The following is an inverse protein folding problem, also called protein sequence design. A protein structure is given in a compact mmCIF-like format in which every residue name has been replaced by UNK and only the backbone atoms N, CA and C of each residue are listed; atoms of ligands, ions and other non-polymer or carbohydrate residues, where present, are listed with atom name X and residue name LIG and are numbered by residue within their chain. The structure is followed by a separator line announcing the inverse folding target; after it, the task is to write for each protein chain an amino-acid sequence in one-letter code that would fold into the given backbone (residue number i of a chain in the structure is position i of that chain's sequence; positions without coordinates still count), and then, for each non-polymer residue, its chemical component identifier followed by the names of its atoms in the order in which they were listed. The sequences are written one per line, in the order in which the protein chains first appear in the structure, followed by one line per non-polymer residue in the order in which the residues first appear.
data_IF_658161726997
#
_entry.id   IF_658161726997
#
_cell.length_a   1.000
_cell.length_b   1.000
_cell.length_c   1.000
_cell.angle_alpha   90.00
_cell.angle_beta   90.00
_cell.angle_gamma   90.00
#
_symmetry.space_group_name_H-M   'P 1'
#
loop_
_entity.id
_entity.type
_entity.pdbx_description
1 polymer ?
#
# COMPACT_ATOMS: atom_id res chain seq x y z
N UNK A 1 1.20 -39.09 -6.61
CA UNK A 1 0.77 -38.15 -6.55
C UNK A 1 0.79 -37.23 -7.38
N UNK A 2 1.71 -37.22 -8.07
CA UNK A 2 1.51 -36.14 -9.60
C UNK A 2 0.78 -36.75 -10.91
N UNK A 3 1.42 -38.02 -10.56
CA UNK A 3 0.92 -38.88 -12.22
C UNK A 3 -0.91 -38.89 -12.26
N UNK A 4 -1.69 -39.74 -10.82
CA UNK A 4 -2.54 -39.39 -10.28
C UNK A 4 -3.90 -38.24 -11.06
N UNK A 5 -2.97 -37.01 -10.27
CA UNK A 5 -3.08 -35.79 -10.95
C UNK A 5 -3.47 -35.11 -12.43
N UNK A 6 -2.34 -35.42 -12.88
CA UNK A 6 -3.00 -35.77 -14.71
C UNK A 6 -3.57 -36.15 -15.14
N UNK A 7 -3.60 -37.46 -14.88
CA UNK A 7 -4.75 -38.17 -15.26
C UNK A 7 -6.23 -38.13 -14.85
N UNK A 8 -6.38 -37.58 -13.61
CA UNK A 8 -7.60 -37.06 -13.50
C UNK A 8 -7.95 -35.50 -14.51
N UNK A 9 -6.97 -34.64 -14.37
CA UNK A 9 -7.30 -33.50 -14.87
C UNK A 9 -7.15 -33.78 -16.72
N UNK A 10 -6.72 -34.38 -17.37
CA UNK A 10 -6.59 -35.32 -18.81
C UNK A 10 -7.82 -35.93 -19.01
N UNK A 11 -8.41 -37.00 -18.11
CA UNK A 11 -9.87 -37.95 -17.98
C UNK A 11 -11.16 -36.95 -17.93
N UNK A 12 -10.85 -35.87 -17.09
CA UNK A 12 -11.87 -34.51 -16.61
C UNK A 12 -11.72 -34.03 -18.15
N UNK A 13 -11.04 -33.22 -18.60
CA UNK A 13 -11.00 -32.30 -19.68
C UNK A 13 -11.80 -33.70 -21.27
N UNK A 14 -11.37 -34.66 -21.49
CA UNK A 14 -11.46 -35.41 -22.23
C UNK A 14 -13.37 -35.63 -21.69
N UNK A 15 -13.69 -36.16 -20.76
CA UNK A 15 -15.48 -36.01 -20.22
C UNK A 15 -15.70 -34.84 -20.65
N UNK A 16 -15.13 -33.94 -20.83
CA UNK A 16 -15.71 -32.62 -20.43
C UNK A 16 -16.38 -31.83 -22.57
N UNK A 17 -14.99 -32.17 -23.03
CA UNK A 17 -15.19 -32.18 -24.38
C UNK A 17 -16.74 -33.72 -25.16
N UNK A 18 -16.01 -34.31 -24.71
CA UNK A 18 -16.52 -35.60 -25.46
C UNK A 18 -18.31 -35.32 -25.22
N UNK A 19 -18.62 -35.15 -23.67
CA UNK A 19 -19.57 -34.78 -23.47
C UNK A 19 -20.23 -33.62 -22.68
N UNK A 20 -19.87 -32.93 -22.84
CA UNK A 20 -19.75 -31.59 -22.51
C UNK A 20 -21.17 -31.28 -22.93
N UNK A 21 -21.76 -30.88 -24.15
CA UNK A 21 -22.55 -30.55 -24.71
C UNK A 21 -24.23 -31.25 -24.59
N UNK A 22 -24.04 -32.50 -23.84
CA UNK A 22 -25.36 -33.27 -23.62
C UNK A 22 -25.44 -32.99 -21.56
N UNK A 23 -24.20 -32.73 -21.39
CA UNK A 23 -24.57 -32.92 -20.00
C UNK A 23 -23.71 -31.43 -18.86
N UNK A 24 -24.31 -30.16 -19.54
CA UNK A 24 -23.70 -28.92 -19.32
C UNK A 24 -23.79 -28.37 -17.85
N UNK A 25 -24.74 -28.58 -17.49
CA UNK A 25 -24.69 -28.32 -15.81
C UNK A 25 -24.23 -29.22 -15.19
N UNK A 26 -24.16 -30.58 -14.96
CA UNK A 26 -23.31 -31.32 -14.56
C UNK A 26 -21.39 -31.06 -14.48
N UNK A 27 -21.20 -31.04 -15.87
CA UNK A 27 -20.07 -30.96 -16.06
C UNK A 27 -19.29 -29.86 -15.44
N UNK A 28 -20.20 -28.57 -15.97
CA UNK A 28 -20.14 -27.34 -15.12
C UNK A 28 -19.75 -27.33 -13.59
N UNK A 29 -20.77 -28.30 -13.03
CA UNK A 29 -20.66 -28.01 -11.30
C UNK A 29 -19.60 -28.99 -11.00
N UNK A 30 -19.44 -29.84 -11.52
CA UNK A 30 -18.41 -30.91 -11.30
C UNK A 30 -16.48 -30.01 -10.98
N UNK A 31 -16.39 -29.29 -12.38
CA UNK A 31 -15.35 -28.01 -12.65
C UNK A 31 -15.19 -27.69 -11.33
N UNK A 32 -16.54 -26.95 -10.71
CA UNK A 32 -15.78 -26.30 -9.61
C UNK A 32 -15.66 -27.71 -8.85
N UNK A 33 -16.28 -28.27 -8.28
CA UNK A 33 -15.63 -29.67 -7.31
C UNK A 33 -14.60 -29.69 -7.28
N UNK A 34 -13.55 -29.81 -8.44
CA UNK A 34 -12.41 -30.32 -8.82
C UNK A 34 -11.70 -29.67 -8.65
N UNK A 35 -11.95 -28.02 -8.94
CA UNK A 35 -10.98 -26.97 -8.75
C UNK A 35 -11.35 -26.45 -7.66
N UNK A 36 -12.01 -26.48 -6.47
CA UNK A 36 -12.16 -26.18 -5.36
C UNK A 36 -10.87 -27.53 -4.37
N UNK A 37 -11.70 -28.76 -4.62
CA UNK A 37 -11.14 -30.08 -4.21
C UNK A 37 -9.05 -30.01 -4.60
N UNK A 38 -8.95 -29.64 -6.05
CA UNK A 38 -7.72 -29.08 -6.34
C UNK A 38 -6.86 -27.92 -5.01
N UNK A 39 -7.16 -27.32 -4.61
CA UNK A 39 -7.01 -26.24 -3.76
C UNK A 39 -6.50 -26.66 -2.54
N UNK A 40 -7.25 -27.24 -1.81
CA UNK A 40 -7.66 -28.13 -0.28
C UNK A 40 -6.02 -29.18 -0.57
N UNK A 41 -6.48 -29.97 -1.52
CA UNK A 41 -5.34 -31.10 -1.37
C UNK A 41 -4.36 -30.77 -2.26
N UNK A 42 -3.51 -29.90 -3.17
CA UNK A 42 -2.25 -29.69 -3.43
C UNK A 42 -2.08 -28.45 -2.40
N UNK A 43 -2.70 -27.55 -2.17
CA UNK A 43 -2.24 -26.50 -1.39
C UNK A 43 -1.26 -25.52 -1.71
N UNK A 44 -2.06 -24.81 -2.80
CA UNK A 44 -0.65 -23.79 -3.96
C UNK A 44 -0.18 -23.17 -3.09
N UNK A 45 0.86 -22.43 -3.24
CA UNK A 45 1.09 -21.20 -2.45
C UNK A 45 1.13 -19.66 -2.71
N UNK A 46 -0.75 -20.18 -3.00
CA UNK A 46 -0.94 -18.72 -3.11
C UNK A 46 -2.70 -18.78 -2.20
N UNK A 47 -3.00 -17.56 -1.61
CA UNK A 47 -4.38 -17.32 -1.24
C UNK A 47 -5.27 -18.27 -0.99
N UNK A 48 -6.32 -18.09 -0.97
CA UNK A 48 -7.67 -18.57 -1.54
C UNK A 48 -8.31 -17.62 -2.00
N UNK A 49 -8.30 -16.32 -1.42
CA UNK A 49 -8.78 -15.43 -2.52
C UNK A 49 -8.04 -14.90 -3.97
N UNK A 50 -6.62 -15.11 -3.93
CA UNK A 50 -6.08 -14.82 -5.04
C UNK A 50 -6.10 -16.30 -6.41
N UNK A 51 -6.36 -17.73 -5.12
CA UNK A 51 -6.94 -18.43 -6.21
C UNK A 51 -8.36 -18.55 -6.87
N UNK A 52 -9.05 -18.34 -6.49
CA UNK A 52 -10.04 -17.61 -6.71
C UNK A 52 -10.50 -16.54 -7.77
N UNK A 53 -9.44 -15.12 -7.58
CA UNK A 53 -9.61 -14.35 -8.42
C UNK A 53 -8.98 -14.80 -9.86
N UNK A 54 -7.55 -15.93 -9.72
CA UNK A 54 -7.22 -16.47 -10.44
C UNK A 54 -7.88 -17.12 -11.63
N UNK A 55 -8.86 -17.63 -11.06
CA UNK A 55 -9.86 -18.86 -11.45
C UNK A 55 -10.77 -17.80 -12.23
N UNK A 56 -11.30 -17.00 -11.55
CA UNK A 56 -12.36 -15.82 -12.35
C UNK A 56 -11.86 -15.44 -13.95
N UNK A 57 -10.29 -14.91 -13.57
CA UNK A 57 -9.69 -14.13 -14.66
C UNK A 57 -9.55 -15.75 -15.77
N UNK A 58 -9.69 -16.48 -15.33
CA UNK A 58 -9.03 -17.71 -16.33
C UNK A 58 -10.36 -18.33 -17.35
N UNK A 59 -11.34 -18.14 -16.42
CA UNK A 59 -13.31 -18.33 -17.19
C UNK A 59 -13.30 -17.03 -17.69
N UNK A 60 -13.55 -15.66 -17.92
CA UNK A 60 -13.49 -14.65 -18.21
C UNK A 60 -12.73 -14.48 -18.88
N UNK A 61 -11.41 -14.65 -19.54
CA UNK A 61 -10.96 -14.96 -20.52
C UNK A 61 -11.49 -15.66 -21.15
N UNK A 62 -11.70 -16.98 -21.23
CA UNK A 62 -12.48 -17.78 -21.88
C UNK A 62 -13.63 -17.51 -22.62
N UNK A 63 -14.20 -17.14 -21.34
CA UNK A 63 -16.10 -16.36 -22.32
C UNK A 63 -15.69 -15.51 -23.07
N UNK A 64 -14.56 -14.52 -23.26
CA UNK A 64 -14.41 -13.29 -23.75
C UNK A 64 -13.67 -14.35 -25.26
N UNK A 65 -12.77 -15.07 -25.06
CA UNK A 65 -11.85 -15.45 -26.64
C UNK A 65 -13.05 -16.46 -26.85
N UNK A 66 -13.78 -17.07 -26.39
CA UNK A 66 -14.99 -18.18 -27.68
C UNK A 66 -16.06 -17.48 -27.84
N UNK A 67 -16.70 -16.33 -27.56
CA UNK A 67 -17.40 -15.32 -27.79
C UNK A 67 -16.89 -14.36 -28.73
N UNK A 68 -15.75 -14.23 -28.77
CA UNK A 68 -15.03 -13.29 -30.35
C UNK A 68 -15.03 -14.25 -31.36
N UNK A 69 -14.70 -15.50 -30.89
CA UNK A 69 -14.78 -16.04 -32.19
C UNK A 69 -15.37 -16.58 -33.07
N UNK A 70 -17.10 -16.90 -32.00
CA UNK A 70 -18.27 -17.01 -32.77
C UNK A 70 -18.78 -16.15 -33.30
N UNK A 71 -18.33 -14.57 -32.68
CA UNK A 71 -18.99 -13.23 -32.92
C UNK A 71 -18.27 -13.18 -34.58
N UNK A 72 -16.88 -13.70 -34.44
CA UNK A 72 -16.46 -13.41 -35.73
C UNK A 72 -16.45 -14.63 -37.01
N UNK A 73 -17.59 -15.47 -36.63
CA UNK A 73 -17.67 -16.45 -37.47
C UNK A 73 -16.60 -17.40 -37.78
N UNK A 74 -15.75 -17.78 -36.60
CA UNK A 74 -14.69 -18.56 -36.96
C UNK A 74 -15.41 -20.04 -36.26
N UNK A 75 -16.44 -20.05 -35.84
CA UNK A 75 -16.11 -21.34 -34.78
C UNK A 75 -18.12 -21.02 -34.43
N UNK A 76 -18.61 -22.46 -34.84
CA UNK A 76 -19.75 -22.69 -34.12
C UNK A 76 -20.18 -23.39 -33.48
N UNK A 77 -21.08 -23.51 -32.26
CA UNK A 77 -20.98 -24.27 -31.04
C UNK A 77 -22.11 -25.20 -31.04
N UNK A 78 -22.95 -25.05 -31.61
CA UNK A 78 -23.98 -25.94 -32.26
C UNK A 78 -25.19 -25.96 -31.41
N UNK A 79 -25.84 -24.48 -30.82
CA UNK A 79 -26.29 -24.30 -29.52
C UNK A 79 -26.52 -22.79 -29.91
N UNK A 80 -28.62 -22.26 -29.41
CA UNK A 80 -28.80 -21.00 -29.60
C UNK A 80 -27.90 -20.22 -28.22
N UNK A 81 -27.58 -20.86 -27.29
CA UNK A 81 -26.69 -20.01 -26.14
C UNK A 81 -25.36 -20.55 -25.88
N UNK A 82 -24.36 -19.69 -25.43
CA UNK A 82 -23.47 -19.86 -25.23
C UNK A 82 -22.82 -21.37 -24.14
N UNK A 83 -22.03 -21.70 -25.10
CA UNK A 83 -22.01 -23.73 -24.43
C UNK A 83 -21.23 -23.49 -22.82
N UNK A 84 -21.67 -23.36 -21.92
CA UNK A 84 -21.59 -23.51 -20.40
C UNK A 84 -20.59 -24.64 -19.90
N UNK A 85 -20.50 -25.38 -20.43
CA UNK A 85 -19.43 -26.66 -20.60
C UNK A 85 -18.19 -26.45 -20.85
N UNK A 86 -17.99 -25.45 -21.50
CA UNK A 86 -16.69 -24.90 -22.57
C UNK A 86 -16.29 -24.24 -21.21
N UNK A 87 -16.64 -23.54 -20.24
CA UNK A 87 -15.88 -22.71 -18.90
C UNK A 87 -14.80 -24.31 -18.01
N UNK A 88 -16.14 -25.46 -18.48
CA UNK A 88 -15.40 -26.30 -17.32
C UNK A 88 -13.66 -26.49 -16.91
N UNK A 89 -13.52 -26.19 -18.56
CA UNK A 89 -12.21 -26.37 -19.24
C UNK A 89 -11.17 -25.44 -18.68
N UNK A 90 -11.48 -24.04 -18.69
CA UNK A 90 -10.69 -23.22 -17.40
C UNK A 90 -10.71 -23.51 -15.88
N UNK A 91 -12.02 -23.88 -15.54
CA UNK A 91 -11.56 -24.98 -14.01
C UNK A 91 -10.60 -25.62 -13.81
N UNK A 92 -10.83 -26.81 -14.78
CA UNK A 92 -9.72 -27.75 -14.81
C UNK A 92 -8.36 -27.27 -15.16
N UNK A 93 -8.56 -26.06 -15.98
CA UNK A 93 -7.14 -25.84 -16.14
C UNK A 93 -6.24 -25.13 -15.12
N UNK A 94 -6.88 -24.43 -14.24
CA UNK A 94 -6.40 -23.97 -12.78
C UNK A 94 -5.31 -25.02 -12.18
N UNK A 95 -6.14 -26.38 -11.79
CA UNK A 95 -5.90 -27.65 -11.63
C UNK A 95 -3.80 -28.10 -11.98
N UNK A 96 -3.57 -27.29 -13.14
CA UNK A 96 -2.20 -27.52 -13.59
C UNK A 96 -1.27 -26.42 -12.65
N UNK A 97 -2.05 -25.72 -11.92
CA UNK A 97 -1.16 -24.37 -11.21
C UNK A 97 -0.79 -24.63 -10.13
N UNK A 98 0.27 -24.18 -9.34
CA UNK A 98 0.81 -24.45 -7.86
C UNK A 98 1.81 -25.41 -7.55
N UNK A 99 1.41 -26.80 -8.70
CA UNK A 99 2.69 -28.04 -8.62
C UNK A 99 2.87 -28.55 -9.97
N UNK A 100 2.01 -28.56 -10.92
CA UNK A 100 2.58 -29.33 -12.17
C UNK A 100 3.20 -28.17 -13.21
N UNK A 101 2.75 -26.62 -13.07
CA UNK A 101 3.35 -25.70 -14.22
C UNK A 101 4.52 -25.02 -13.23
N UNK A 102 4.72 -25.37 -12.01
CA UNK A 102 5.74 -24.56 -11.38
C UNK A 102 7.01 -24.11 -12.00
N UNK A 103 7.49 -25.28 -12.80
CA UNK A 103 8.85 -25.22 -13.36
C UNK A 103 9.14 -24.08 -14.51
N UNK A 104 7.59 -23.51 -14.99
CA UNK A 104 7.52 -22.49 -15.94
C UNK A 104 7.26 -21.51 -15.74
N UNK A 105 6.77 -21.23 -13.97
CA UNK A 105 6.76 -19.48 -13.50
C UNK A 105 7.99 -18.64 -13.62
N UNK A 106 9.23 -19.04 -13.94
CA UNK A 106 10.35 -18.58 -13.81
C UNK A 106 10.95 -18.80 -15.88
N UNK A 107 10.06 -19.11 -16.71
CA UNK A 107 10.68 -18.76 -17.85
C UNK A 107 10.27 -17.49 -18.66
N UNK A 108 11.03 -17.40 -19.96
CA UNK A 108 10.86 -16.27 -20.21
C UNK A 108 9.25 -16.04 -20.95
N UNK A 109 9.06 -15.32 -21.20
CA UNK A 109 7.66 -14.76 -21.94
C UNK A 109 7.84 -15.30 -23.44
N UNK A 110 8.43 -15.31 -24.35
CA UNK A 110 8.62 -15.61 -25.32
C UNK A 110 8.61 -17.45 -25.65
N UNK A 111 9.06 -18.09 -24.95
CA UNK A 111 8.82 -19.41 -24.41
C UNK A 111 7.43 -19.70 -23.72
N UNK A 112 6.99 -19.06 -23.25
CA UNK A 112 5.92 -19.01 -22.58
C UNK A 112 4.83 -19.15 -23.35
N UNK A 113 5.10 -18.06 -24.33
CA UNK A 113 4.18 -17.89 -25.94
C UNK A 113 4.01 -18.71 -26.43
N UNK A 114 4.89 -19.24 -26.87
CA UNK A 114 5.21 -20.72 -27.60
C UNK A 114 4.26 -21.81 -27.24
N UNK A 115 4.45 -22.12 -26.12
CA UNK A 115 3.84 -23.38 -25.60
C UNK A 115 2.27 -23.42 -25.50
N UNK A 116 1.97 -21.58 -25.08
CA UNK A 116 0.82 -21.13 -25.03
C UNK A 116 -0.23 -21.67 -26.32
N UNK A 117 0.83 -21.14 -27.16
CA UNK A 117 0.43 -21.23 -28.57
C UNK A 117 0.08 -22.79 -29.11
N UNK A 118 1.23 -23.36 -29.24
CA UNK A 118 1.11 -24.84 -29.97
C UNK A 118 0.23 -25.33 -28.95
N UNK A 119 0.05 -25.27 -27.22
CA UNK A 119 -1.08 -25.87 -26.32
C UNK A 119 -2.01 -25.96 -26.92
N UNK A 120 -2.62 -24.46 -27.14
CA UNK A 120 -3.80 -24.35 -27.18
C UNK A 120 -4.17 -24.88 -28.79
N UNK A 121 -3.36 -24.78 -29.76
CA UNK A 121 -4.00 -25.28 -31.04
C UNK A 121 -4.05 -26.62 -30.96
N UNK A 122 -3.16 -27.20 -30.05
CA UNK A 122 -3.59 -28.90 -30.18
C UNK A 122 -4.63 -29.07 -29.69
N UNK A 123 -4.87 -28.59 -28.15
CA UNK A 123 -6.28 -28.50 -26.83
C UNK A 123 -7.51 -28.61 -28.27
N UNK A 124 -7.59 -27.14 -29.09
CA UNK A 124 -8.53 -27.34 -29.43
C UNK A 124 -9.11 -27.57 -31.18
N UNK A 125 -8.43 -28.09 -31.39
CA UNK A 125 -7.97 -28.96 -32.54
C UNK A 125 -8.51 -30.50 -32.06
N UNK A 126 -7.74 -31.16 -31.30
CA UNK A 126 -8.32 -32.53 -30.40
C UNK A 126 -9.68 -32.20 -30.30
N UNK A 127 -9.83 -30.95 -29.52
CA UNK A 127 -11.41 -30.49 -28.69
C UNK A 127 -12.29 -30.07 -29.91
N UNK A 128 -12.54 -30.31 -31.35
CA UNK A 128 -12.95 -29.69 -32.46
C UNK A 128 -13.70 -31.36 -33.14
N UNK A 129 -12.61 -32.05 -33.29
CA UNK A 129 -12.92 -33.29 -33.16
C UNK A 129 -13.45 -34.61 -32.48
N UNK A 130 -13.33 -33.98 -31.33
CA UNK A 130 -14.82 -34.96 -30.09
C UNK A 130 -15.79 -34.41 -29.42
N UNK A 131 -15.91 -32.96 -30.18
CA UNK A 131 -17.31 -32.56 -29.80
C UNK A 131 -18.04 -32.14 -31.02
N UNK A 132 -18.85 -31.34 -30.74
CA UNK A 132 -20.01 -31.21 -31.74
C UNK A 132 -19.57 -29.87 -32.56
N UNK A 133 -18.68 -28.91 -32.43
CA UNK A 133 -18.30 -27.91 -32.28
C UNK A 133 -17.55 -27.95 -33.95
N UNK A 134 -18.38 -26.71 -34.92
CA UNK A 134 -17.93 -26.57 -36.50
C UNK A 134 -17.29 -25.54 -36.61
N UNK A 135 -16.23 -25.67 -36.84
CA UNK A 135 -15.21 -25.07 -37.57
C UNK A 135 -15.25 -24.71 -38.36
N UNK A 136 -15.76 -23.33 -38.69
CA UNK A 136 -15.99 -22.48 -40.14
C UNK A 136 -15.23 -21.79 -41.13
N UNK A 137 -13.98 -21.73 -40.10
CA UNK A 137 -12.97 -20.99 -41.01
C UNK A 137 -11.37 -21.54 -40.53
N UNK A 138 -10.53 -21.59 -41.26
CA UNK A 138 -9.35 -22.11 -41.05
C UNK A 138 -8.48 -21.39 -40.53
N UNK A 139 -8.61 -19.94 -40.04
CA UNK A 139 -8.40 -18.93 -39.37
C UNK A 139 -8.16 -18.74 -37.70
N UNK A 140 -9.44 -20.00 -37.32
CA UNK A 140 -9.83 -20.61 -36.09
C UNK A 140 -8.92 -20.98 -35.42
N UNK A 141 -7.67 -21.67 -35.57
CA UNK A 141 -6.78 -22.54 -34.84
C UNK A 141 -6.03 -21.56 -35.05
N UNK A 142 -5.47 -20.86 -35.66
CA UNK A 142 -4.67 -19.44 -35.88
C UNK A 142 -4.88 -18.55 -34.54
N UNK A 143 -5.95 -17.53 -34.75
CA UNK A 143 -7.29 -16.96 -33.65
C UNK A 143 -6.59 -17.80 -31.94
N UNK A 144 -6.70 -19.12 -31.82
CA UNK A 144 -6.70 -19.62 -30.81
C UNK A 144 -5.11 -19.73 -30.56
N UNK A 145 -4.28 -19.90 -31.29
CA UNK A 145 -2.46 -20.05 -31.04
C UNK A 145 -2.56 -18.57 -30.61
N UNK A 146 -3.18 -17.25 -31.16
CA UNK A 146 -2.39 -15.93 -30.90
C UNK A 146 -3.15 -16.09 -29.54
N UNK A 147 -4.50 -16.40 -29.22
CA UNK A 147 -4.89 -15.93 -27.86
C UNK A 147 -4.24 -16.69 -26.86
N UNK A 148 -4.16 -18.16 -27.10
CA UNK A 148 -3.28 -19.05 -25.81
C UNK A 148 -1.99 -19.05 -25.76
N UNK A 149 -1.34 -17.92 -26.71
CA UNK A 149 0.08 -17.65 -26.95
C UNK A 149 0.42 -15.93 -25.69
N UNK A 150 -1.03 -15.23 -25.86
CA UNK A 150 -1.24 -13.80 -25.12
C UNK A 150 -1.50 -14.40 -23.99
N UNK A 151 -2.46 -15.55 -23.47
CA UNK A 151 -2.81 -15.80 -22.60
C UNK A 151 -2.38 -16.86 -21.17
N UNK A 152 -1.32 -17.24 -22.07
CA UNK A 152 -0.45 -18.55 -21.27
C UNK A 152 0.35 -17.81 -20.02
N UNK A 153 0.82 -16.80 -20.97
CA UNK A 153 2.36 -15.67 -20.39
C UNK A 153 1.53 -14.97 -19.15
N UNK A 154 0.21 -14.30 -19.40
CA UNK A 154 -0.56 -13.52 -18.74
C UNK A 154 -1.18 -14.57 -17.35
N UNK A 155 -1.49 -15.90 -17.29
CA UNK A 155 -1.97 -16.75 -16.68
C UNK A 155 -0.68 -17.03 -15.70
N UNK A 156 0.22 -17.45 -15.95
CA UNK A 156 1.84 -17.30 -15.09
C UNK A 156 1.81 -16.33 -14.23
N UNK A 157 1.86 -14.94 -14.77
CA UNK A 157 2.12 -13.84 -13.92
C UNK A 157 0.77 -13.20 -13.56
N UNK A 158 -0.53 -13.76 -13.49
CA UNK A 158 -1.45 -13.65 -12.42
C UNK A 158 -1.74 -14.67 -11.27
N UNK A 159 -1.47 -15.77 -11.78
CA UNK A 159 -0.83 -17.12 -10.93
C UNK A 159 0.32 -16.93 -9.80
N UNK A 160 1.25 -17.42 -10.33
CA UNK A 160 2.03 -16.93 -9.70
C UNK A 160 2.95 -15.79 -9.04
N UNK A 161 2.97 -14.99 -9.92
CA UNK A 161 3.33 -13.08 -9.02
C UNK A 161 2.62 -12.63 -8.88
N UNK A 162 1.47 -12.81 -9.17
CA UNK A 162 0.11 -12.33 -8.55
C UNK A 162 -0.27 -10.23 -8.92
N UNK A 163 0.37 -10.74 -10.58
CA UNK A 163 0.56 -9.12 -10.77
C UNK A 163 -0.82 -8.72 -11.25
N UNK A 164 -2.02 -8.78 -11.33
CA UNK A 164 -3.20 -8.03 -10.90
C UNK A 164 -4.18 -8.40 -9.64
N UNK A 165 -3.56 -9.28 -8.82
CA UNK A 165 -4.14 -9.39 -7.61
C UNK A 165 -3.09 -8.37 -6.49
N UNK A 166 -1.71 -7.91 -6.45
CA UNK A 166 -1.40 -7.31 -6.13
C UNK A 166 -2.24 -5.56 -6.21
N UNK A 167 -2.13 -5.65 -7.61
CA UNK A 167 -2.94 -4.10 -7.69
C UNK A 167 -4.25 -4.24 -7.26
N UNK A 168 -4.82 -5.46 -7.22
CA UNK A 168 -6.17 -5.03 -6.09
C UNK A 168 -5.98 -4.80 -4.56
N UNK A 169 -5.38 -5.45 -4.09
CA UNK A 169 -4.92 -5.21 -2.80
C UNK A 169 -4.37 -3.54 -2.61
N UNK A 170 -3.18 -3.75 -3.65
CA UNK A 170 -2.69 -2.11 -3.27
C UNK A 170 -3.47 -0.57 -3.84
N UNK A 171 -4.67 -1.21 -4.50
CA UNK A 171 -6.10 -0.38 -4.51
C UNK A 171 -7.02 -0.21 -3.24
N UNK A 172 -6.91 -1.14 -2.45
CA UNK A 172 -7.62 -1.01 -1.23
C UNK A 172 -6.68 -0.46 0.05
N UNK A 173 -7.25 0.26 0.89
CA UNK A 173 -6.78 0.82 1.45
C UNK A 173 -6.25 0.25 2.80
N UNK A 174 -7.44 -1.16 3.02
CA UNK A 174 -6.99 -2.38 4.10
C UNK A 174 -5.77 -2.88 3.57
N UNK A 175 -5.63 -4.08 2.70
CA UNK A 175 -4.44 -4.56 2.43
C UNK A 175 -3.35 -3.62 1.95
N UNK A 176 -3.25 -2.67 1.43
CA UNK A 176 -1.93 -1.41 1.37
C UNK A 176 -1.18 -0.89 2.32
N UNK A 177 -2.39 -1.03 3.15
CA UNK A 177 -1.88 0.08 4.66
C UNK A 177 -1.32 -0.55 6.06
N UNK A 178 -1.96 -2.36 5.68
CA UNK A 178 -0.97 -2.98 7.02
C UNK A 178 0.17 -3.59 6.77
N UNK A 179 0.62 -4.39 6.88
CA UNK A 179 1.80 -4.81 6.85
C UNK A 179 1.83 -5.94 6.15
N UNK A 180 0.83 -6.47 5.46
CA UNK A 180 0.98 -7.09 4.46
C UNK A 180 1.28 -6.40 3.09
N UNK A 181 0.61 -5.17 3.08
CA UNK A 181 1.17 -3.83 1.94
C UNK A 181 2.81 -3.79 2.29
N UNK A 182 3.23 -3.19 3.25
CA UNK A 182 4.71 -3.06 3.38
C UNK A 182 5.35 -4.49 2.75
N UNK A 183 4.88 -5.48 2.85
CA UNK A 183 5.89 -7.00 2.93
C UNK A 183 5.56 -7.13 1.10
N UNK A 184 4.77 -6.35 0.69
CA UNK A 184 4.39 -6.67 -1.06
C UNK A 184 5.07 -5.51 -1.41
N UNK A 185 5.12 -4.25 -1.25
CA UNK A 185 5.96 -3.03 -1.46
C UNK A 185 7.35 -3.36 -1.40
N UNK A 186 8.22 -3.81 -0.30
CA UNK A 186 9.19 -3.70 -0.04
C UNK A 186 10.32 -4.47 -0.95
N UNK A 187 9.65 -5.36 -1.48
CA UNK A 187 10.30 -6.40 -2.55
C UNK A 187 10.84 -5.76 -3.76
N UNK A 188 10.50 -4.43 -3.78
CA UNK A 188 10.46 -3.34 -5.11
C UNK A 188 11.33 -2.36 -4.36
N UNK A 189 11.51 -2.33 -3.17
CA UNK A 189 12.79 -1.69 -2.68
C UNK A 189 13.72 -1.40 -3.44
N UNK A 190 14.58 -0.30 -4.36
CA UNK A 190 15.71 -0.73 -4.92
C UNK A 190 16.83 -0.22 -4.48
N UNK A 191 16.80 1.14 -3.55
CA UNK A 191 17.87 1.58 -2.94
C UNK A 191 17.90 1.83 -1.84
N UNK A 192 18.89 1.60 -1.13
CA UNK A 192 19.14 1.51 0.33
C UNK A 192 19.70 3.24 0.89
N UNK A 193 19.18 3.70 2.14
CA UNK A 193 19.64 4.90 2.42
C UNK A 193 20.88 4.77 3.00
N UNK A 194 21.57 6.46 3.07
CA UNK A 194 22.87 6.05 4.07
C UNK A 194 22.88 8.07 4.28
N UNK A 195 23.17 7.71 5.66
CA UNK A 195 23.23 8.99 6.53
C UNK A 195 24.10 9.07 6.68
N UNK A 196 25.29 10.47 6.72
CA UNK A 196 26.73 10.99 7.58
C UNK A 196 26.58 11.09 8.89
N UNK A 197 27.93 10.26 9.13
CA UNK A 197 28.41 10.49 10.50
C UNK A 197 28.45 11.70 11.40
N UNK A 198 27.91 12.00 12.13
CA UNK A 198 28.01 13.23 13.36
C UNK A 198 26.70 13.92 12.42
N UNK A 199 26.25 13.56 11.56
CA UNK A 199 24.85 14.24 11.31
C UNK A 199 23.89 14.68 12.17
N UNK A 200 22.97 15.84 12.44
CA UNK A 200 21.87 16.08 13.51
C UNK A 200 20.37 16.23 13.24
N UNK A 201 20.41 14.95 14.02
CA UNK A 201 18.36 15.23 14.06
C UNK A 201 17.51 15.57 15.35
N UNK A 202 16.74 16.06 14.93
CA UNK A 202 15.43 16.37 15.86
C UNK A 202 14.18 15.34 15.68
N UNK A 203 13.75 14.37 16.42
CA UNK A 203 12.37 13.66 15.92
C UNK A 203 11.52 14.30 17.19
N UNK A 204 10.21 15.05 16.75
CA UNK A 204 9.26 15.24 17.73
C UNK A 204 8.63 13.49 18.04
N UNK A 205 8.32 13.36 19.19
CA UNK A 205 7.81 12.25 20.09
C UNK A 205 8.50 11.06 19.92
N UNK A 206 9.62 11.59 19.73
CA UNK A 206 10.66 9.91 19.39
C UNK A 206 11.01 8.92 20.77
N UNK A 207 9.86 9.24 21.78
CA UNK A 207 10.35 8.61 22.97
C UNK A 207 8.87 7.24 22.88
N UNK A 208 8.37 6.87 21.82
CA UNK A 208 7.90 5.26 21.60
C UNK A 208 7.52 5.31 20.40
N UNK A 209 7.22 3.74 20.09
CA UNK A 209 6.35 3.77 18.44
C UNK A 209 7.42 4.03 17.43
N UNK A 210 6.89 4.79 16.51
CA UNK A 210 7.60 5.15 15.32
C UNK A 210 8.90 5.61 15.21
N UNK A 211 8.25 6.86 16.36
CA UNK A 211 9.12 8.26 16.21
C UNK A 211 10.74 7.42 17.12
N UNK A 212 10.36 6.44 18.17
CA UNK A 212 11.69 5.68 18.88
C UNK A 212 12.08 4.89 17.56
N UNK A 213 11.58 4.12 16.64
CA UNK A 213 12.31 3.01 15.84
C UNK A 213 12.71 3.84 14.94
N UNK A 214 12.67 5.32 14.32
CA UNK A 214 13.44 5.43 13.63
C UNK A 214 14.66 6.57 14.45
N UNK A 215 14.23 6.83 15.75
CA UNK A 215 15.77 7.65 16.17
C UNK A 215 17.11 6.61 16.52
N UNK A 216 16.08 5.08 16.93
CA UNK A 216 17.26 4.33 17.10
C UNK A 216 18.05 3.91 15.78
N UNK A 217 17.50 3.53 14.52
CA UNK A 217 18.05 3.47 13.61
C UNK A 217 18.73 4.76 13.28
N UNK A 218 18.82 5.51 12.67
CA UNK A 218 19.24 6.73 13.21
C UNK A 218 20.58 7.07 13.40
N UNK A 219 20.31 6.58 15.20
CA UNK A 219 21.45 6.89 15.75
C UNK A 219 22.51 5.45 15.62
N UNK A 220 22.29 4.47 15.83
CA UNK A 220 23.06 3.27 15.19
C UNK A 220 23.85 3.49 13.92
N UNK A 221 23.30 4.59 13.03
CA UNK A 221 24.03 4.81 11.83
C UNK A 221 24.99 6.09 11.81
N UNK A 222 25.20 6.60 13.28
CA UNK A 222 25.88 7.33 13.00
C UNK A 222 25.40 9.32 13.49
N UNK A 223 23.90 9.38 13.38
CA UNK A 223 23.51 10.58 13.77
C UNK A 223 23.37 10.30 14.85
N UNK A 224 23.37 11.90 15.61
CA UNK A 224 22.96 12.53 16.88
C UNK A 224 21.64 12.58 16.59
N UNK A 225 20.63 11.94 16.99
CA UNK A 225 19.47 12.74 17.34
C UNK A 225 18.80 13.03 19.11
N UNK A 226 18.12 14.45 18.54
CA UNK A 226 17.96 14.70 19.70
C UNK A 226 16.10 14.31 19.59
N UNK A 227 15.69 13.91 20.85
CA UNK A 227 14.46 13.24 20.65
C UNK A 227 13.55 13.79 21.53
N UNK A 228 12.03 14.60 21.33
CA UNK A 228 11.26 15.62 22.19
C UNK A 228 10.18 14.28 23.05
N UNK A 229 9.57 14.52 23.93
CA UNK A 229 8.51 14.41 24.56
C UNK A 229 7.99 14.76 25.69
N UNK A 230 6.90 14.45 26.27
CA UNK A 230 5.91 15.17 27.70
C UNK A 230 6.14 14.63 28.71
N UNK A 231 6.99 13.17 28.65
CA UNK A 231 7.11 12.39 29.85
C UNK A 231 8.42 12.42 29.93
N UNK A 232 9.45 13.24 31.90
CA UNK A 232 10.42 12.90 31.43
C UNK A 232 11.47 11.55 31.42
N UNK A 233 10.56 10.78 32.25
CA UNK A 233 10.97 9.46 33.08
C UNK A 233 11.22 8.58 31.12
N UNK A 234 10.21 8.78 30.45
CA UNK A 234 10.14 7.53 29.73
C UNK A 234 11.07 8.05 28.55
N UNK A 235 11.54 9.92 28.25
CA UNK A 235 12.41 10.33 27.63
C UNK A 235 13.25 9.52 28.13
N UNK A 236 14.09 10.03 28.92
CA UNK A 236 15.24 9.37 29.38
C UNK A 236 15.66 8.03 29.54
N UNK A 237 14.48 7.13 30.17
CA UNK A 237 14.51 5.48 29.40
C UNK A 237 15.07 5.52 27.85
N UNK A 238 14.07 6.32 26.85
CA UNK A 238 14.39 6.43 25.56
C UNK A 238 15.71 6.62 24.51
N UNK A 239 16.40 7.91 25.82
CA UNK A 239 17.87 8.41 25.20
C UNK A 239 19.07 7.74 25.82
N UNK A 240 18.52 6.40 26.76
CA UNK A 240 19.45 5.01 27.17
C UNK A 240 19.75 4.48 26.48
N UNK A 241 18.82 4.18 25.25
CA UNK A 241 19.14 2.92 24.24
C UNK A 241 19.85 3.04 23.52
N UNK A 242 20.71 4.53 23.15
CA UNK A 242 21.73 4.44 22.46
C UNK A 242 22.48 5.62 22.82
N UNK A 243 23.92 5.64 22.71
CA UNK A 243 25.13 7.15 23.57
C UNK A 243 24.32 8.19 22.35
N UNK A 244 23.75 8.14 21.07
CA UNK A 244 23.71 9.13 20.30
C UNK A 244 22.34 9.39 20.21
N UNK A 245 21.53 9.32 20.99
CA UNK A 245 20.89 9.98 21.73
C UNK A 245 20.39 11.01 22.82
N UNK A 246 19.44 11.96 22.90
CA UNK A 246 19.42 13.27 23.96
C UNK A 246 18.24 13.20 23.57
N UNK A 247 17.76 13.60 24.86
CA UNK A 247 15.97 13.81 25.29
C UNK A 247 16.04 15.28 25.56
N UNK A 248 15.01 15.84 24.79
CA UNK A 248 14.83 17.62 25.33
C UNK A 248 13.27 17.31 25.50
N UNK A 249 12.88 17.55 27.01
CA UNK A 249 11.57 17.61 27.47
C UNK A 249 10.92 19.04 27.03
N UNK A 250 9.53 18.78 26.52
CA UNK A 250 8.83 19.39 25.63
C UNK A 250 7.51 18.69 25.33
N UNK A 251 6.63 19.95 25.75
CA UNK A 251 5.21 19.45 25.03
C UNK A 251 4.62 20.35 23.63
N UNK A 252 4.94 19.59 22.26
CA UNK A 252 4.61 20.65 21.37
C UNK A 252 3.21 20.86 21.89
N UNK A 253 2.41 21.36 22.35
CA UNK A 253 1.37 22.29 22.58
C UNK A 253 1.31 22.80 23.46
N UNK A 254 3.07 23.28 24.00
CA UNK A 254 3.22 24.22 24.77
C UNK A 254 4.15 24.91 24.35
N UNK A 255 3.57 26.79 23.47
CA UNK A 255 4.42 26.92 22.68
C UNK A 255 5.63 27.88 23.60
N UNK A 256 4.73 28.15 24.42
CA UNK A 256 5.77 29.07 25.41
C UNK A 256 7.57 28.94 25.84
N UNK A 257 7.39 27.12 25.72
CA UNK A 257 8.72 26.71 25.87
C UNK A 257 9.54 26.57 24.77
N UNK A 258 8.82 27.00 23.25
CA UNK A 258 9.65 26.48 22.29
C UNK A 258 11.49 27.03 22.03
N UNK A 259 10.92 28.09 22.00
CA UNK A 259 12.13 28.92 22.12
C UNK A 259 13.64 28.50 22.69
N UNK A 260 13.04 28.04 24.53
CA UNK A 260 14.48 27.54 25.06
C UNK A 260 14.72 26.06 23.94
N UNK A 261 13.80 25.49 24.02
CA UNK A 261 14.16 23.97 22.88
C UNK A 261 14.77 24.38 22.34
N UNK A 262 14.58 25.49 21.13
CA UNK A 262 14.84 25.71 19.90
C UNK A 262 16.64 26.39 20.47
N UNK A 263 16.44 26.92 21.43
CA UNK A 263 18.31 27.50 21.72
C UNK A 263 19.53 26.70 21.94
N UNK A 264 18.75 25.20 22.53
CA UNK A 264 19.73 23.98 22.68
C UNK A 264 19.91 22.76 21.92
N UNK A 265 19.25 23.35 20.61
CA UNK A 265 19.54 22.79 19.31
C UNK A 265 20.77 22.99 18.45
N UNK A 266 21.19 22.71 18.29
CA UNK A 266 22.60 23.36 17.04
C UNK A 266 22.24 22.65 15.65
N UNK A 267 22.65 23.04 14.71
CA UNK A 267 22.53 23.47 12.75
C UNK A 267 22.08 21.65 12.74
N UNK A 268 20.87 21.53 12.19
CA UNK A 268 20.30 19.84 11.91
C UNK A 268 20.40 19.97 10.45
N UNK A 269 20.69 18.54 10.42
CA UNK A 269 20.66 17.91 8.79
C UNK A 269 19.17 17.22 8.99
N UNK A 270 18.34 16.82 9.78
CA UNK A 270 17.27 16.25 9.55
C UNK A 270 16.33 16.91 10.57
N UNK A 271 15.45 16.77 10.35
CA UNK A 271 13.82 17.12 11.11
C UNK A 271 12.73 16.17 10.84
N UNK A 272 11.87 15.33 11.84
CA UNK A 272 11.11 14.63 11.93
C UNK A 272 9.92 14.85 12.65
N UNK A 273 8.82 15.46 12.00
CA UNK A 273 7.55 15.89 12.79
C UNK A 273 6.51 14.66 12.64
N UNK A 274 7.27 13.45 13.84
CA UNK A 274 6.74 12.51 14.16
C UNK A 274 5.14 12.53 15.01
N UNK A 275 5.39 13.75 16.16
CA UNK A 275 4.78 13.96 17.33
C UNK A 275 2.90 13.86 17.02
N UNK A 276 1.96 12.64 17.49
CA UNK A 276 0.61 12.83 17.39
C UNK A 276 0.00 11.62 18.28
N UNK A 277 -1.00 12.39 18.55
CA UNK A 277 -1.99 11.27 19.30
C UNK A 277 -3.28 11.58 19.24
N UNK A 278 -4.43 11.28 20.15
CA UNK A 278 -5.77 10.88 20.12
C UNK A 278 -6.43 10.96 21.30
N UNK A 279 -6.54 12.48 22.01
CA UNK A 279 -6.90 12.66 23.39
C UNK A 279 -8.24 12.08 23.02
N UNK A 280 -8.46 11.42 24.72
CA UNK A 280 -9.81 10.55 24.96
C UNK A 280 -11.05 12.02 24.76
N UNK A 281 -10.90 12.87 25.71
CA UNK A 281 -11.38 14.11 25.72
C UNK A 281 -11.02 15.27 24.56
N UNK A 282 -11.92 16.15 24.52
CA UNK A 282 -11.94 17.63 23.64
C UNK A 282 -11.13 18.44 25.31
N UNK A 283 -9.84 19.04 24.83
CA UNK A 283 -8.92 19.81 25.71
C UNK A 283 -8.58 20.82 24.67
N UNK A 284 -8.33 22.22 25.33
CA UNK A 284 -7.43 23.11 25.06
C UNK A 284 -6.27 23.14 25.89
N UNK A 285 -5.26 23.77 24.73
CA UNK A 285 -3.63 24.59 25.09
C UNK A 285 -4.66 25.42 26.01
N UNK A 286 -3.30 26.29 26.18
CA UNK A 286 -3.15 27.36 27.48
C UNK A 286 -3.87 28.76 26.21
N UNK A 287 -3.31 28.86 24.97
CA UNK A 287 -3.60 29.64 24.21
C UNK A 287 -4.98 28.97 23.33
N UNK A 288 -6.02 28.50 24.09
CA UNK A 288 -7.62 28.11 23.79
C UNK A 288 -7.44 27.38 22.56
N UNK A 289 -6.38 26.97 21.91
CA UNK A 289 -6.47 25.72 20.83
C UNK A 289 -6.55 24.16 20.76
N UNK A 290 -7.53 23.50 20.37
CA UNK A 290 -7.75 22.30 20.61
C UNK A 290 -6.63 21.23 20.50
N UNK A 291 -6.25 20.34 21.26
CA UNK A 291 -4.94 19.46 21.49
C UNK A 291 -4.30 19.29 20.53
N UNK A 292 -5.33 17.99 19.47
CA UNK A 292 -4.62 17.65 18.29
C UNK A 292 -4.31 18.88 17.80
N UNK A 293 -4.75 19.70 17.33
CA UNK A 293 -4.43 21.00 16.59
C UNK A 293 -3.55 21.22 17.00
N UNK A 294 -3.28 22.35 18.24
CA UNK A 294 -2.66 22.88 19.18
C UNK A 294 -0.84 21.67 18.99
N UNK A 295 -0.73 20.64 19.27
CA UNK A 295 0.41 19.81 19.10
C UNK A 295 0.81 19.35 17.71
N UNK A 296 0.03 19.36 17.10
CA UNK A 296 0.08 18.15 15.59
C UNK A 296 0.67 18.95 14.44
N UNK A 297 -0.87 20.37 14.58
CA UNK A 297 -0.30 21.34 13.59
C UNK A 297 0.30 22.26 13.33
N UNK A 298 -0.17 23.12 14.58
CA UNK A 298 0.32 24.57 15.15
C UNK A 298 1.82 24.31 15.89
N UNK A 299 1.77 23.27 16.71
CA UNK A 299 3.37 23.31 17.16
C UNK A 299 4.44 22.40 16.39
N UNK A 300 3.96 21.54 15.18
CA UNK A 300 4.97 21.29 14.29
C UNK A 300 5.22 22.12 13.31
N UNK A 301 4.24 23.24 13.45
CA UNK A 301 4.53 24.53 11.78
C UNK A 301 5.55 25.60 12.76
N UNK A 302 5.11 25.91 14.17
CA UNK A 302 5.94 27.14 14.71
C UNK A 302 7.39 26.28 15.21
N UNK A 303 7.74 25.11 15.19
CA UNK A 303 9.05 24.02 15.34
C UNK A 303 9.90 24.26 14.07
N UNK A 304 9.15 24.35 12.49
CA UNK A 304 9.58 24.53 12.05
C UNK A 304 10.37 25.84 11.26
N UNK A 305 9.26 26.79 11.38
CA UNK A 305 9.38 28.31 11.33
C UNK A 305 10.26 29.05 12.40
N UNK A 306 10.62 28.38 13.76
CA UNK A 306 11.68 28.75 14.62
C UNK A 306 12.67 28.44 14.31
N UNK A 307 12.49 27.14 14.08
CA UNK A 307 14.46 26.19 13.82
C UNK A 307 14.76 27.08 12.05
N UNK A 308 14.03 27.62 11.57
CA UNK A 308 14.26 28.42 10.21
C UNK A 308 14.59 30.10 10.56
N UNK A 309 13.91 30.58 11.66
CA UNK A 309 14.37 31.98 12.13
C UNK A 309 15.88 32.21 13.08
N UNK A 310 15.90 31.02 13.99
CA UNK A 310 17.36 30.98 14.57
C UNK A 310 18.06 29.88 13.59
N UNK A 311 18.12 30.01 12.19
CA UNK A 311 19.50 29.38 11.79
C UNK A 311 19.89 28.04 12.03
N UNK A 312 18.69 27.07 12.51
CA UNK A 312 18.81 25.70 12.91
C UNK A 312 18.85 24.90 11.88
N UNK A 313 18.29 25.58 10.59
CA UNK A 313 18.70 24.92 9.17
C UNK A 313 19.81 24.42 8.85
N UNK A 314 20.18 23.48 8.30
CA UNK A 314 21.50 23.85 7.28
C UNK A 314 20.83 23.50 6.04
N UNK A 315 21.41 24.14 5.15
CA UNK A 315 21.04 24.12 3.58
C UNK A 315 20.22 23.28 2.93
N UNK A 316 20.75 21.96 3.09
CA UNK A 316 20.58 20.88 2.21
C UNK A 316 19.40 20.10 3.25
N UNK A 317 18.98 20.94 4.22
CA UNK A 317 18.42 19.86 5.23
C UNK A 317 17.16 18.86 4.86
N UNK A 318 16.62 18.26 5.57
CA UNK A 318 15.48 17.03 4.90
C UNK A 318 14.78 17.20 6.36
N UNK A 319 13.51 17.91 5.98
CA UNK A 319 12.23 17.49 6.87
C UNK A 319 11.25 16.56 6.25
N UNK A 320 10.96 15.62 7.46
CA UNK A 320 9.84 15.19 7.58
C UNK A 320 8.55 15.01 7.89
N UNK A 321 7.64 15.02 7.20
CA UNK A 321 6.16 15.47 8.10
C UNK A 321 5.13 14.07 8.50
N UNK A 322 5.13 13.41 9.49
CA UNK A 322 4.37 12.04 9.28
C UNK A 322 3.26 12.18 9.86
N UNK A 323 2.50 12.23 8.34
CA UNK A 323 1.26 12.22 8.29
C UNK A 323 0.36 10.79 8.56
N UNK A 324 -1.53 10.68 8.27
CA UNK A 324 -1.46 9.53 8.48
C UNK A 324 -2.84 9.43 7.16
N UNK A 325 -2.69 7.81 6.49
CA UNK A 325 -3.69 7.31 5.51
C UNK A 325 -4.61 7.77 5.93
N UNK A 326 -5.19 7.80 7.05
CA UNK A 326 -6.76 8.15 7.23
C UNK A 326 -7.03 10.02 6.75
N UNK A 327 -6.47 11.03 6.82
CA UNK A 327 -6.48 11.56 6.04
C UNK A 327 -7.26 11.66 4.33
N UNK A 328 -6.57 10.51 3.52
CA UNK A 328 -7.45 10.21 2.29
C UNK A 328 -8.98 10.29 2.67
N UNK A 329 -9.64 9.92 3.53
CA UNK A 329 -11.23 10.16 3.94
C UNK A 329 -11.50 11.48 4.57
N UNK A 330 -10.73 12.15 4.68
CA UNK A 330 -11.31 13.85 5.18
C UNK A 330 -10.73 14.90 4.12
N UNK A 331 -11.87 15.90 3.80
CA UNK A 331 -12.29 16.68 3.59
C UNK A 331 -11.67 17.64 4.81
N UNK A 332 -10.66 19.04 3.99
CA UNK A 332 -10.43 20.15 5.25
C UNK A 332 -11.63 20.73 5.70
N UNK A 333 -11.62 20.76 6.75
CA UNK A 333 -12.76 21.62 7.20
C UNK A 333 -12.36 22.36 8.56
N UNK A 334 -12.19 23.58 8.63
CA UNK A 334 -11.36 24.25 9.15
C UNK A 334 -12.59 24.71 10.60
N UNK A 335 -13.54 24.80 10.39
CA UNK A 335 -14.45 24.74 11.46
C UNK A 335 -14.38 24.09 12.66
N UNK A 336 -14.68 22.28 12.04
CA UNK A 336 -13.38 21.08 13.21
C UNK A 336 -11.81 21.70 13.73
N UNK A 337 -11.54 22.06 12.84
CA UNK A 337 -10.24 22.63 13.25
C UNK A 337 -9.93 23.84 14.36
N UNK A 338 -11.09 24.95 14.16
CA UNK A 338 -11.09 25.74 14.98
C UNK A 338 -11.94 25.76 16.32
N UNK A 339 -13.44 25.56 16.35
CA UNK A 339 -14.51 25.32 16.99
C UNK A 339 -14.58 23.61 17.78
N UNK A 340 -14.28 22.79 17.07
CA UNK A 340 -14.62 21.61 17.35
C UNK A 340 -15.59 21.15 18.52
N UNK A 341 -16.77 21.68 17.48
CA UNK A 341 -18.30 22.21 18.26
C UNK A 341 -18.96 20.22 19.16
N UNK A 342 -18.34 19.04 18.24
CA UNK A 342 -18.39 17.93 18.28
C UNK A 342 -17.77 16.75 17.66
N UNK A 343 -16.63 17.30 19.27
CA UNK A 343 -14.77 16.25 19.14
C UNK A 343 -15.56 14.98 19.11
N UNK A 344 -14.37 14.08 17.76
CA UNK A 344 -14.74 13.00 17.49
C UNK A 344 -12.82 12.84 17.31
N UNK A 345 -12.22 12.11 17.87
CA UNK A 345 -10.60 11.99 18.50
C UNK A 345 -10.13 11.62 17.19
N UNK A 346 -11.25 10.72 16.27
CA UNK A 346 -10.54 10.25 14.81
C UNK A 346 -10.85 11.01 13.96
N UNK A 347 -11.62 11.56 13.83
CA UNK A 347 -12.32 12.84 12.52
C UNK A 347 -11.40 14.09 12.64
N UNK A 348 -11.20 14.23 14.01
CA UNK A 348 -10.78 15.84 14.34
C UNK A 348 -9.11 14.91 13.99
N UNK A 349 -8.31 13.65 14.17
CA UNK A 349 -7.42 13.33 13.59
C UNK A 349 -6.98 13.37 12.22
N UNK A 350 -8.12 12.74 11.87
CA UNK A 350 -7.84 12.63 10.32
C UNK A 350 -8.09 14.19 9.60
N UNK A 351 -8.63 15.13 10.32
CA UNK A 351 -8.70 16.18 9.45
C UNK A 351 -7.34 17.43 9.92
N UNK A 352 -7.10 16.88 11.37
CA UNK A 352 -5.02 17.59 11.42
C UNK A 352 -4.66 16.79 10.57
N UNK A 353 -5.15 15.63 9.70
CA UNK A 353 -3.46 15.23 8.95
C UNK A 353 -3.75 15.88 7.57
N UNK A 354 -5.05 15.91 7.16
CA UNK A 354 -5.37 16.87 5.68
C UNK A 354 -5.34 17.99 5.57
N UNK A 355 -5.00 18.71 7.41
CA UNK A 355 -4.49 19.81 7.20
C UNK A 355 -3.16 19.96 7.02
N UNK A 356 -2.19 19.02 7.60
CA UNK A 356 -0.83 19.29 6.79
C UNK A 356 -0.13 18.95 5.53
N UNK A 357 -0.99 17.91 4.87
CA UNK A 357 -0.86 17.88 3.28
C UNK A 357 -1.43 18.62 2.75
N UNK A 358 -2.44 19.55 3.32
CA UNK A 358 -2.80 21.03 2.69
C UNK A 358 -1.96 21.85 2.53
N UNK A 359 -0.75 22.13 3.54
CA UNK A 359 0.35 23.08 3.99
C UNK A 359 1.78 22.53 3.16
N UNK A 360 1.67 21.50 2.45
CA UNK A 360 2.81 21.00 1.69
C UNK A 360 3.11 22.07 0.57
N UNK A 361 2.68 22.44 -0.15
CA UNK A 361 2.93 23.22 -1.21
C UNK A 361 3.59 24.64 -0.50
N UNK A 362 2.76 25.04 0.75
CA UNK A 362 3.46 26.56 1.23
C UNK A 362 4.54 26.28 1.95
N UNK A 363 5.09 25.13 2.59
CA UNK A 363 6.13 24.78 3.24
C UNK A 363 7.23 24.47 2.19
N UNK A 364 6.77 24.16 0.66
CA UNK A 364 7.94 24.03 -0.34
C UNK A 364 8.35 25.92 -0.60
N UNK A 365 7.34 26.41 -0.76
CA UNK A 365 7.57 27.88 -1.06
C UNK A 365 8.53 28.79 0.11
N UNK A 366 8.19 28.20 1.44
CA UNK A 366 8.91 28.66 2.47
C UNK A 366 10.49 28.30 2.82
N UNK A 367 10.76 27.26 2.25
CA UNK A 367 11.86 26.70 2.12
C UNK A 367 12.35 26.08 1.48
N UNK A 368 13.31 26.86 0.53
CA UNK A 368 13.34 27.08 -0.88
C UNK A 368 14.83 26.12 -1.43
N UNK A 369 15.64 26.54 -0.09
CA UNK A 369 16.72 25.35 -0.07
C UNK A 369 16.89 24.15 0.75
N UNK A 370 16.13 24.22 1.54
CA UNK A 370 15.74 22.30 2.28
C UNK A 370 14.54 21.83 1.82
N UNK A 371 14.65 20.64 2.17
CA UNK A 371 13.42 19.86 1.36
C UNK A 371 12.32 19.55 2.86
N UNK A 372 11.00 19.79 2.52
CA UNK A 372 10.07 19.13 3.01
C UNK A 372 9.02 18.17 2.32
N UNK A 373 8.75 17.39 2.95
CA UNK A 373 8.32 16.22 2.39
C UNK A 373 7.15 15.31 3.59
N UNK A 374 5.89 15.12 2.92
CA UNK A 374 5.18 14.55 4.28
C UNK A 374 4.99 12.92 3.68
N UNK A 375 4.69 11.95 4.86
CA UNK A 375 5.12 10.61 4.63
C UNK A 375 3.59 10.15 5.52
N UNK A 376 3.30 8.73 5.18
CA UNK A 376 2.28 8.46 6.00
C UNK A 376 3.00 6.65 6.44
N UNK A 377 2.78 6.76 7.26
CA UNK A 377 3.64 5.26 7.89
C UNK A 377 2.62 3.84 7.83
N UNK A 378 1.52 4.20 6.68
CA UNK A 378 0.72 3.07 7.18
C UNK A 378 -0.12 2.67 8.14
N UNK A 379 -0.63 1.45 8.80
CA UNK A 379 -1.23 0.82 9.95
C UNK A 379 0.12 0.62 10.58
N UNK A 380 0.58 1.28 11.79
CA UNK A 380 1.47 0.74 12.56
C UNK A 380 1.17 0.64 14.19
N UNK A 381 1.34 -0.66 15.16
CA UNK A 381 1.52 -0.83 16.08
C UNK A 381 2.68 -0.30 17.01
N UNK A 382 1.73 0.87 17.41
CA UNK A 382 2.26 1.31 18.39
C UNK A 382 1.72 1.70 19.81
N UNK A 383 1.93 2.04 20.62
CA UNK A 383 1.24 2.58 21.98
C UNK A 383 0.17 3.60 21.58
N UNK A 384 0.32 4.55 20.83
CA UNK A 384 -0.78 5.65 20.71
C UNK A 384 -1.97 4.93 19.98
N UNK A 385 -1.91 4.49 19.02
CA UNK A 385 -3.02 3.54 18.10
C UNK A 385 -3.55 2.75 19.25
N UNK A 386 -2.80 1.70 19.76
CA UNK A 386 -3.75 0.70 20.85
C UNK A 386 -4.46 1.50 22.37
N UNK A 387 -3.71 2.38 22.27
CA UNK A 387 -4.62 3.61 23.32
C UNK A 387 -5.73 3.87 22.91
N UNK A 388 -5.31 4.56 21.86
CA UNK A 388 -6.40 5.90 21.03
C UNK A 388 -7.56 4.81 20.26
N UNK A 389 -7.28 3.64 19.71
CA UNK A 389 -8.28 3.06 19.06
C UNK A 389 -8.11 1.28 19.31
N UNK A 390 -8.92 0.85 20.29
CA UNK A 390 -8.27 -0.42 20.89
C UNK A 390 -8.99 -1.24 20.08
N UNK A 391 -10.15 -1.58 20.34
CA UNK A 391 -11.31 -2.21 18.80
C UNK A 391 -10.40 -2.54 17.71
N UNK A 392 -9.94 -1.31 16.80
CA UNK A 392 -8.97 -1.45 15.66
C UNK A 392 -8.08 -2.21 15.52
N UNK A 393 -7.38 -1.94 16.88
CA UNK A 393 -6.15 -2.84 17.45
C UNK A 393 -6.36 -4.06 16.95
N UNK A 394 -7.09 -4.38 17.97
CA UNK A 394 -8.07 -5.95 18.26
C UNK A 394 -7.92 -6.50 16.78
N UNK A 395 -9.10 -6.07 16.41
CA UNK A 395 -9.16 -6.09 15.00
C UNK A 395 -7.98 -6.75 13.69
N UNK A 396 -6.78 -5.79 13.69
CA UNK A 396 -5.53 -6.00 13.37
C UNK A 396 -4.26 -6.53 14.00
N UNK A 397 -4.76 -6.92 14.72
CA UNK A 397 -3.87 -8.13 15.69
C UNK A 397 -3.34 -9.00 14.32
N UNK A 398 -1.79 -8.82 14.58
CA UNK A 398 -0.96 -9.70 13.78
C UNK A 398 -1.18 -8.90 12.31
N UNK A 399 -1.70 -7.93 11.86
CA UNK A 399 -1.56 -7.66 10.37
C UNK A 399 -0.97 -5.98 10.24
N UNK A 400 -0.93 -5.37 11.81
CA UNK A 400 -0.16 -4.39 11.79
C UNK A 400 1.33 -3.76 11.33
N UNK A 401 2.05 -3.17 10.91
CA UNK A 401 3.02 -2.96 10.51
C UNK A 401 4.02 -2.72 11.96
N UNK A 402 5.53 -3.54 12.07
CA UNK A 402 6.19 -3.29 13.06
C UNK A 402 6.31 -1.31 13.06
N UNK A 403 6.47 -0.83 14.58
CA UNK A 403 7.06 0.58 14.32
C UNK A 403 8.70 1.27 13.49
N UNK A 404 9.52 -0.13 13.19
CA UNK A 404 10.44 0.24 12.37
C UNK A 404 10.05 0.12 10.64
N UNK A 405 8.93 -0.70 10.24
CA UNK A 405 8.54 -0.91 8.91
C UNK A 405 7.73 0.80 8.85
N UNK A 406 6.83 0.80 9.99
CA UNK A 406 6.09 2.34 9.83
C UNK A 406 7.28 3.87 9.03
N UNK A 407 8.63 3.41 10.30
CA UNK A 407 9.61 4.21 9.99
C UNK A 407 10.15 3.91 8.66
N UNK A 408 10.18 3.11 7.93
CA UNK A 408 10.79 3.15 6.82
C UNK A 408 11.24 4.25 5.40
N UNK A 409 10.27 4.79 5.64
CA UNK A 409 9.71 5.84 4.47
C UNK A 409 10.51 7.31 4.92
N UNK A 410 10.69 7.24 6.27
CA UNK A 410 11.02 8.68 7.25
C UNK A 410 12.87 8.32 6.76
N UNK A 411 13.37 6.79 7.05
CA UNK A 411 14.47 7.10 7.39
C UNK A 411 14.68 6.94 5.69
N UNK A 412 13.86 6.90 4.33
CA UNK A 412 14.65 6.52 2.93
C UNK A 412 14.59 8.40 2.46
N UNK A 413 13.61 8.45 3.25
CA UNK A 413 13.29 10.04 3.38
C UNK A 413 14.46 11.32 3.15
N UNK A 414 14.99 10.56 4.57
CA UNK A 414 16.07 11.79 4.88
C UNK A 414 17.48 11.10 4.40
N UNK A 415 18.09 9.83 4.07
CA UNK A 415 19.34 9.38 3.52
C UNK A 415 18.97 8.88 2.45
N UNK A 416 17.95 8.89 1.25
CA UNK A 416 18.28 8.84 -0.42
C UNK A 416 19.09 9.78 -1.17
N UNK A 417 19.70 9.01 -1.84
CA UNK A 417 20.52 9.85 -3.30
C UNK A 417 19.33 9.97 -4.07
N UNK A 418 18.41 10.01 -4.15
CA UNK A 418 17.52 10.38 -4.93
C UNK A 418 16.98 11.63 -4.71
N UNK A 419 17.30 12.44 -6.07
CA UNK A 419 15.87 13.82 -5.97
C UNK A 419 14.67 13.63 -5.71
N UNK A 420 14.44 14.10 -4.22
CA UNK A 420 13.16 14.15 -3.63
C UNK A 420 12.30 15.41 -3.88
N UNK A 421 11.25 15.44 -4.40
CA UNK A 421 10.64 16.37 -4.80
C UNK A 421 10.19 16.54 -3.47
N UNK A 422 10.05 18.34 -3.11
CA UNK A 422 9.74 19.02 -1.78
C UNK A 422 8.23 19.34 -1.97
N UNK A 423 7.47 19.38 -0.77
CA UNK A 423 5.79 19.36 -0.92
C UNK A 423 5.79 17.92 -1.48
N UNK A 424 6.26 16.79 -1.63
CA UNK A 424 5.73 15.53 -1.76
C UNK A 424 4.98 15.14 -0.65
N UNK A 425 3.92 13.85 -1.18
CA UNK A 425 3.58 13.03 -0.17
C UNK A 425 3.82 12.01 -0.32
N UNK A 426 4.61 10.64 0.44
CA UNK A 426 5.09 9.86 -0.09
C UNK A 426 4.42 8.52 1.21
N UNK A 427 4.89 7.23 0.63
CA UNK A 427 3.97 5.95 0.72
C UNK A 427 4.87 4.82 0.87
N UNK A 428 5.65 4.16 0.96
CA UNK A 428 6.43 2.94 1.03
C UNK A 428 7.39 2.99 0.29
N UNK A 429 8.25 3.99 0.39
CA UNK A 429 8.95 4.65 -0.52
C UNK A 429 8.58 5.31 -1.91
N UNK A 430 7.67 5.28 -2.21
CA UNK A 430 7.29 6.52 -2.86
C UNK A 430 6.35 7.44 -3.35
N UNK A 431 6.19 8.41 -4.42
CA UNK A 431 5.48 9.44 -4.24
C UNK A 431 3.77 9.08 -4.60
N UNK A 432 2.93 9.85 -3.71
CA UNK A 432 1.86 8.98 -3.82
C UNK A 432 1.07 10.58 -4.00
N UNK A 433 -0.37 10.28 -4.69
CA UNK A 433 -1.23 11.17 -4.43
C UNK A 433 -1.81 11.72 -3.38
N UNK A 434 -1.97 13.17 -3.14
CA UNK A 434 -2.42 13.81 -2.02
C UNK A 434 -4.05 13.45 -1.78
N UNK A 435 -4.58 13.11 -3.17
CA UNK A 435 -6.40 12.71 -2.69
C UNK A 435 -6.28 11.97 -3.56
N UNK A 436 -7.26 10.55 -2.86
CA UNK A 436 -7.70 9.49 -3.46
C UNK A 436 -8.91 9.82 -4.07
N UNK A 437 -10.17 10.65 -3.45
CA UNK A 437 -11.20 11.03 -3.75
C UNK A 437 -11.76 12.26 -4.35
N UNK A 438 -12.14 12.75 -5.47
CA UNK A 438 -11.88 13.65 -5.82
C UNK A 438 -12.70 15.14 -4.32
N UNK A 439 -13.66 14.68 -4.13
CA UNK A 439 -14.27 15.97 -2.81
C UNK A 439 -13.29 16.13 -2.32
N UNK A 440 -12.32 15.26 -1.93
CA UNK A 440 -11.36 15.77 -0.53
C UNK A 440 -10.16 16.85 -0.72
N UNK A 441 -10.45 16.94 -2.15
CA UNK A 441 -9.64 18.43 -2.27
C UNK A 441 -9.77 19.83 -2.00
N UNK A 442 -9.19 20.50 -1.22
CA UNK A 442 -9.02 21.72 -0.47
C UNK A 442 -8.73 22.73 -1.83
N UNK A 443 -9.86 24.04 -1.32
CA UNK A 443 -9.52 25.17 -2.89
C UNK A 443 -8.56 26.20 -2.44
N UNK A 444 -8.20 26.82 -3.09
CA UNK A 444 -6.83 27.28 -2.70
C UNK A 444 -7.26 29.15 -1.14
N UNK A 445 -8.53 29.22 -1.67
CA UNK A 445 -9.18 30.23 -0.49
C UNK A 445 -9.19 29.44 0.80
N UNK A 446 -9.13 28.04 0.68
CA UNK A 446 -9.77 27.57 2.09
C UNK A 446 -7.97 27.55 2.68
N UNK A 447 -6.99 26.57 1.73
CA UNK A 447 -5.87 26.90 1.74
C UNK A 447 -4.99 28.24 2.86
N UNK A 448 -5.22 29.06 1.94
CA UNK A 448 -4.78 30.69 2.48
C UNK A 448 -5.36 30.99 3.86
N UNK A 449 -6.91 30.47 4.14
CA UNK A 449 -7.25 31.02 5.36
C UNK A 449 -6.52 30.18 6.52
N UNK A 450 -6.00 28.82 6.08
CA UNK A 450 -5.58 27.95 7.41
C UNK A 450 -4.28 28.71 7.47
N UNK A 451 -3.52 28.67 6.36
CA UNK A 451 -2.15 29.57 6.64
C UNK A 451 -2.21 31.11 7.32
N UNK A 452 -3.13 31.68 7.11
CA UNK A 452 -3.63 32.72 7.78
C UNK A 452 -3.72 32.73 9.48
N UNK A 453 -4.20 31.44 9.67
CA UNK A 453 -4.74 31.33 11.08
C UNK A 453 -3.12 30.60 11.70
N UNK A 454 -2.77 30.18 10.97
CA UNK A 454 -1.20 29.47 11.62
C UNK A 454 -0.23 30.98 11.87
N UNK A 455 -0.19 31.48 11.24
CA UNK A 455 0.12 33.45 11.44
C UNK A 455 -0.03 34.06 12.62
N UNK A 456 -1.44 33.67 13.19
CA UNK A 456 -2.03 34.28 14.18
C UNK A 456 -1.18 33.74 15.41
N UNK A 457 -0.91 32.98 15.57
CA UNK A 457 -0.29 32.17 16.47
C UNK A 457 1.51 32.15 16.29
N UNK A 458 1.86 32.21 15.56
CA UNK A 458 3.51 32.69 15.48
C UNK A 458 3.60 34.14 16.18
#
# INVERSE_FOLDING_TARGET
MTALKVIILQGFWYVSVAFGYKYQLPIFLASIGLAAANYFIYKPNITRGHYVFSLGFFVIYGLIQEGLFESLGLVNYGQESFPLWLTALYFVFIGYYGDLLNYLSKKPIPLLALIGALGGISAYYGGSKLSPIEVLSPFYYLAVGIGWGIFFPLSIKVFYEGFMWNKILDASIYYSFDKSGYLRHEKFFDEEYQFRDGAKAIITGGTSGIGQAASLELAKQGVHVFITGRNQEKGEAAAQEHEKLSFLSWDMANWDELKTVVDKLEPLDYVVLNAGGMPEKFTKNKNGVELQFASQLFGHYFLVEKLKEEGKLKENARIVWVTSGGMYLAKLDLETIFENPKYDKVATYANVKRAQVTLLPYFKNMFPNQKVMAMHPGWAETPGVSSAIPEFDKKMKGRLRTPLQGADTILWLLGTHKDIDSGGLYFDRKKVKTHFFWFTKASEKLQMKLIERLKQFS
#
